data_IF_875416982830
#
_entry.id   IF_875416982830
#
_cell.length_a   1.000
_cell.length_b   1.000
_cell.length_c   1.000
_cell.angle_alpha   90.00
_cell.angle_beta   90.00
_cell.angle_gamma   90.00
#
_symmetry.space_group_name_H-M   'P 1'
#
loop_
_entity.id
_entity.type
_entity.pdbx_description
1 polymer ?
#
# COMPACT_ATOMS: atom_id res chain seq x y z
N UNK A 1 15.75 -4.58 -8.33
CA UNK A 1 15.02 -5.65 -9.61
C UNK A 1 13.72 -4.99 -9.38
N UNK A 2 12.69 -5.00 -8.39
CA UNK A 2 11.32 -4.83 -7.99
C UNK A 2 11.11 -3.24 -9.13
N UNK A 3 12.13 -2.26 -8.72
CA UNK A 3 11.77 -0.81 -9.18
C UNK A 3 11.85 -0.38 -10.69
N UNK A 4 13.04 -1.58 -11.15
CA UNK A 4 13.21 -1.54 -12.54
C UNK A 4 12.35 -2.08 -13.39
N UNK A 5 11.57 -3.40 -13.19
CA UNK A 5 10.21 -3.93 -13.95
C UNK A 5 9.52 -2.71 -13.59
N UNK A 6 9.10 -3.09 -12.84
CA UNK A 6 7.51 -1.61 -12.64
C UNK A 6 8.21 -0.50 -13.60
N UNK A 7 9.54 0.20 -13.43
CA UNK A 7 9.72 1.18 -14.55
C UNK A 7 9.72 0.92 -16.05
N UNK A 8 9.59 -0.46 -16.21
CA UNK A 8 9.79 -0.87 -17.54
C UNK A 8 7.75 -1.01 -18.48
N UNK A 9 7.08 -1.71 -17.28
CA UNK A 9 6.00 -1.43 -17.20
C UNK A 9 5.35 -0.58 -17.46
N UNK A 10 5.63 0.88 -16.46
CA UNK A 10 5.27 1.76 -16.66
C UNK A 10 5.98 2.73 -18.16
N UNK A 11 6.72 2.96 -18.26
CA UNK A 11 7.11 3.28 -19.88
C UNK A 11 6.48 2.67 -21.00
N UNK A 12 6.05 1.20 -20.56
CA UNK A 12 4.73 0.73 -22.16
C UNK A 12 3.32 1.29 -21.99
N UNK A 13 3.19 1.58 -20.16
CA UNK A 13 1.60 1.85 -20.28
C UNK A 13 1.34 3.26 -20.43
N UNK A 14 2.37 4.43 -19.82
CA UNK A 14 2.37 5.78 -20.28
C UNK A 14 1.89 6.16 -22.00
N UNK A 15 1.15 5.81 -22.49
CA UNK A 15 1.40 6.15 -23.79
C UNK A 15 2.14 6.75 -24.66
N UNK A 16 2.84 6.51 -25.20
CA UNK A 16 4.23 7.56 -25.86
C UNK A 16 4.13 8.74 -26.22
N UNK A 17 2.57 8.53 -27.16
CA UNK A 17 2.13 9.59 -27.53
C UNK A 17 1.78 10.60 -27.24
N UNK A 18 1.56 10.90 -25.78
CA UNK A 18 1.11 11.94 -24.93
C UNK A 18 1.93 12.89 -24.24
N UNK A 19 3.18 12.09 -23.86
CA UNK A 19 4.23 12.85 -22.87
C UNK A 19 5.43 13.56 -23.84
N UNK A 20 6.32 12.66 -24.96
CA UNK A 20 7.25 12.96 -25.79
C UNK A 20 7.55 12.39 -26.80
N UNK A 21 8.21 12.23 -27.94
CA UNK A 21 9.26 11.81 -28.59
C UNK A 21 10.20 10.89 -27.89
N UNK A 22 10.97 11.22 -26.51
CA UNK A 22 12.24 10.29 -26.28
C UNK A 22 12.04 9.90 -25.03
N UNK A 23 11.91 8.32 -25.47
CA UNK A 23 12.30 7.53 -24.34
C UNK A 23 12.89 7.68 -23.09
N UNK A 24 13.56 8.09 -22.88
CA UNK A 24 14.53 9.05 -21.79
C UNK A 24 13.27 9.57 -20.69
N UNK A 25 12.86 10.66 -21.84
CA UNK A 25 11.58 11.57 -20.97
C UNK A 25 10.84 10.86 -19.99
N UNK A 26 10.02 9.06 -20.64
CA UNK A 26 9.16 8.81 -20.57
C UNK A 26 9.60 7.79 -18.82
N UNK A 27 10.90 7.63 -19.22
CA UNK A 27 11.66 7.01 -18.05
C UNK A 27 11.44 7.77 -17.03
N UNK A 28 12.14 9.08 -16.95
CA UNK A 28 12.40 10.25 -15.83
C UNK A 28 10.63 10.32 -14.94
N UNK A 29 9.66 10.56 -15.95
CA UNK A 29 8.56 10.92 -15.48
C UNK A 29 7.78 9.88 -14.88
N UNK A 30 8.36 8.01 -15.37
CA UNK A 30 7.52 6.84 -14.81
C UNK A 30 8.08 6.38 -13.07
N UNK A 31 9.62 6.92 -13.63
CA UNK A 31 10.23 6.50 -12.50
C UNK A 31 10.24 7.85 -11.11
N UNK A 32 10.40 9.10 -11.57
CA UNK A 32 9.39 10.47 -10.43
C UNK A 32 8.78 9.95 -9.45
N UNK A 33 7.67 9.51 -10.42
CA UNK A 33 6.46 9.12 -10.12
C UNK A 33 6.53 7.67 -8.91
N UNK A 34 6.74 7.08 -9.03
CA UNK A 34 7.40 5.45 -8.58
C UNK A 34 7.92 5.90 -7.52
N UNK A 35 9.24 6.26 -7.71
CA UNK A 35 9.95 7.13 -6.22
C UNK A 35 8.71 7.33 -5.59
N UNK A 36 8.14 8.54 -6.05
CA UNK A 36 7.42 9.34 -5.26
C UNK A 36 6.43 8.35 -4.42
N UNK A 37 5.43 7.68 -5.24
CA UNK A 37 4.52 6.71 -4.56
C UNK A 37 4.91 5.79 -3.48
N UNK A 38 6.24 5.25 -3.64
CA UNK A 38 6.98 4.21 -2.49
C UNK A 38 7.57 5.03 -1.35
N UNK A 39 8.08 6.04 -1.61
CA UNK A 39 8.91 6.96 -0.72
C UNK A 39 8.00 7.76 -0.07
N UNK A 40 6.70 7.64 -0.02
CA UNK A 40 5.24 8.38 0.44
C UNK A 40 5.63 9.85 0.59
N UNK A 41 6.13 10.20 -0.53
CA UNK A 41 6.60 11.99 -0.89
C UNK A 41 5.28 12.95 -1.40
N UNK A 42 4.84 12.53 -2.49
CA UNK A 42 3.20 12.81 -3.06
C UNK A 42 3.38 14.03 -3.71
N UNK A 43 4.69 14.23 -4.11
CA UNK A 43 5.03 14.46 -5.86
C UNK A 43 4.56 14.27 -6.64
N UNK A 44 4.10 14.89 -7.97
CA UNK A 44 4.11 14.38 -8.94
C UNK A 44 4.25 15.19 -10.07
N UNK A 45 4.76 14.88 -11.55
CA UNK A 45 4.97 15.29 -12.35
C UNK A 45 3.53 15.19 -13.57
N UNK A 46 2.71 14.38 -13.00
CA UNK A 46 1.93 13.71 -14.20
C UNK A 46 0.67 14.42 -13.07
N UNK A 47 -0.81 15.03 -14.31
CA UNK A 47 -1.99 15.18 -13.59
C UNK A 47 -2.79 13.57 -13.51
N UNK A 48 -3.33 13.08 -12.41
CA UNK A 48 -3.62 11.85 -12.13
C UNK A 48 -5.49 12.27 -12.48
N UNK A 49 -5.67 13.09 -12.77
CA UNK A 49 -7.26 13.42 -12.87
C UNK A 49 -7.74 13.38 -13.80
N UNK A 50 -9.45 12.93 -13.80
CA UNK A 50 -9.92 12.70 -14.83
C UNK A 50 -9.91 14.44 -15.60
N UNK A 51 -10.35 15.31 -14.98
CA UNK A 51 -10.66 16.87 -15.88
C UNK A 51 -9.71 17.43 -16.68
N UNK A 52 -9.55 16.80 -17.81
CA UNK A 52 -9.12 17.65 -19.05
C UNK A 52 -7.55 17.21 -19.05
N UNK A 53 -7.00 16.03 -18.52
CA UNK A 53 -5.78 15.72 -18.32
C UNK A 53 -5.88 14.40 -19.21
N UNK A 54 -5.18 13.76 -20.19
CA UNK A 54 -4.70 12.82 -20.95
C UNK A 54 -4.75 11.53 -19.57
N UNK A 55 -6.02 10.80 -20.63
CA UNK A 55 -6.37 9.53 -19.80
C UNK A 55 -5.09 8.78 -19.66
N UNK A 56 -4.82 8.69 -18.22
CA UNK A 56 -3.40 7.46 -17.76
C UNK A 56 -4.38 6.05 -17.77
N UNK A 57 -3.18 5.47 -18.51
CA UNK A 57 -3.80 3.82 -18.94
C UNK A 57 -4.49 3.15 -16.98
N UNK A 58 -5.06 2.48 -16.90
CA UNK A 58 -5.67 1.66 -15.75
C UNK A 58 -4.32 0.84 -15.42
N UNK A 59 -3.46 0.20 -15.95
CA UNK A 59 -2.21 -0.42 -15.36
C UNK A 59 -1.64 0.36 -14.52
N UNK A 60 -1.64 1.88 -15.28
CA UNK A 60 -0.49 3.03 -14.24
C UNK A 60 -1.42 3.35 -13.04
N UNK A 61 -2.67 3.13 -12.96
CA UNK A 61 -3.09 3.19 -11.77
C UNK A 61 -3.03 2.41 -10.86
N UNK A 62 -3.34 1.13 -11.09
CA UNK A 62 -2.64 -0.13 -10.48
C UNK A 62 -1.74 0.02 -9.97
N UNK A 63 -0.62 -0.09 -10.82
CA UNK A 63 0.61 -0.07 -10.15
C UNK A 63 1.55 0.97 -9.23
N UNK A 64 0.63 2.29 -9.19
CA UNK A 64 0.85 3.26 -8.29
C UNK A 64 0.27 2.78 -7.26
N UNK A 65 -1.01 2.19 -7.19
CA UNK A 65 -1.87 1.92 -6.11
C UNK A 65 -0.85 0.99 -5.38
N UNK A 66 -0.39 0.05 -5.66
CA UNK A 66 0.23 -0.81 -4.88
C UNK A 66 1.66 -0.37 -4.31
N UNK A 67 2.44 0.27 -5.28
CA UNK A 67 3.66 0.98 -4.54
C UNK A 67 3.29 2.00 -3.47
N UNK A 68 2.01 2.70 -3.27
CA UNK A 68 1.47 3.65 -2.11
C UNK A 68 1.10 2.47 -1.10
N UNK A 69 0.54 1.32 -1.44
CA UNK A 69 0.18 0.50 -0.19
C UNK A 69 1.27 -0.28 0.69
N UNK A 70 2.44 -0.73 -0.33
CA UNK A 70 3.61 -1.47 0.19
C UNK A 70 4.37 -0.23 1.21
N UNK A 71 4.47 1.17 0.54
CA UNK A 71 5.13 2.23 1.07
C UNK A 71 7.12 2.14 1.20
N UNK A 72 7.45 2.22 2.32
CA UNK A 72 8.79 2.29 2.44
C UNK A 72 9.43 1.84 3.40
N UNK A 73 10.83 2.02 3.77
CA UNK A 73 11.14 0.88 4.42
C UNK A 73 10.86 0.75 6.23
N UNK A 74 11.55 -0.11 6.97
CA UNK A 74 11.48 -0.17 7.70
C UNK A 74 11.86 1.28 9.23
N UNK A 75 11.00 1.74 9.87
CA UNK A 75 11.83 2.84 10.33
C UNK A 75 11.37 3.84 9.76
N UNK A 76 10.98 3.75 9.01
CA UNK A 76 10.80 5.01 7.88
C UNK A 76 9.47 6.33 8.30
N UNK A 77 9.13 7.26 8.58
CA UNK A 77 7.70 8.07 8.65
C UNK A 77 6.95 7.74 7.35
N UNK A 78 7.07 6.70 6.63
CA UNK A 78 6.34 6.40 5.41
C UNK A 78 5.61 5.35 5.94
N UNK A 79 4.08 5.75 5.60
CA UNK A 79 2.83 4.97 5.73
C UNK A 79 2.46 3.64 5.06
N UNK A 80 2.03 2.66 4.69
CA UNK A 80 2.23 1.23 4.21
C UNK A 80 2.30 0.24 5.20
N UNK A 81 2.33 -0.57 4.09
CA UNK A 81 2.19 -2.20 4.99
C UNK A 81 4.08 -2.17 5.16
N UNK A 82 4.79 -1.32 4.60
CA UNK A 82 6.26 -1.61 4.44
C UNK A 82 7.37 -2.58 4.06
N UNK A 83 8.36 -2.57 3.37
CA UNK A 83 8.90 -3.38 2.36
C UNK A 83 9.41 -4.56 3.44
N UNK A 84 9.45 -4.59 4.70
CA UNK A 84 10.06 -5.62 5.16
C UNK A 84 8.93 -6.48 5.22
N UNK A 85 7.66 -6.14 6.03
CA UNK A 85 6.74 -6.86 5.93
C UNK A 85 6.47 -7.79 4.64
N UNK A 86 6.25 -7.52 3.83
CA UNK A 86 5.64 -7.86 2.71
C UNK A 86 7.05 -9.08 1.95
N UNK A 87 8.42 -9.15 2.32
CA UNK A 87 9.34 -9.71 2.20
C UNK A 87 9.26 -10.99 3.01
N UNK A 88 8.84 -10.74 3.93
CA UNK A 88 8.77 -11.93 5.24
C UNK A 88 7.75 -12.23 4.28
N UNK A 89 6.71 -12.27 3.88
CA UNK A 89 4.92 -12.53 3.71
C UNK A 89 5.42 -12.83 2.62
N UNK A 90 5.63 -13.08 1.70
CA UNK A 90 6.36 -14.08 0.69
C UNK A 90 7.36 -14.63 0.62
N UNK A 91 8.68 -14.23 1.62
CA UNK A 91 8.94 -15.51 1.92
C UNK A 91 8.36 -16.44 2.17
N UNK A 92 7.49 -16.25 3.72
CA UNK A 92 6.58 -17.27 4.11
C UNK A 92 5.85 -17.82 3.19
N UNK A 93 5.29 -17.37 2.87
CA UNK A 93 4.59 -18.07 1.10
C UNK A 93 5.21 -18.84 0.04
N UNK A 94 6.59 -18.67 0.19
CA UNK A 94 7.15 -19.25 -0.51
C UNK A 94 7.94 -20.90 -0.04
N UNK A 95 8.35 -20.76 1.23
CA UNK A 95 8.53 -21.55 1.70
C UNK A 95 7.40 -22.64 2.59
N UNK A 96 6.34 -21.78 2.61
CA UNK A 96 5.04 -22.84 3.26
C UNK A 96 4.65 -23.86 1.75
N UNK A 97 4.85 -23.50 0.23
CA UNK A 97 4.53 -23.83 -1.13
C UNK A 97 5.72 -25.14 -1.03
N UNK A 98 7.08 -24.52 -1.03
CA UNK A 98 8.63 -25.54 -0.90
C UNK A 98 8.28 -26.77 0.57
N UNK A 99 7.48 -26.40 1.41
CA UNK A 99 7.48 -27.35 2.28
C UNK A 99 6.65 -28.15 2.51
N UNK A 100 4.89 -28.17 1.57
CA UNK A 100 4.18 -28.52 0.95
C UNK A 100 4.74 -29.99 0.04
N UNK A 101 5.46 -30.02 -0.77
CA UNK A 101 6.32 -30.20 -1.67
C UNK A 101 7.40 -31.37 -1.85
N UNK A 102 7.70 -31.31 -0.40
CA UNK A 102 8.73 -31.84 -0.03
C UNK A 102 8.22 -33.10 1.04
N UNK A 103 9.63 -33.61 1.27
CA UNK A 103 8.77 -34.72 2.53
C UNK A 103 8.94 -34.35 3.72
N UNK A 104 7.81 -35.07 4.48
CA UNK A 104 7.45 -34.64 5.70
C UNK A 104 8.47 -35.21 6.88
N UNK A 105 9.36 -35.64 6.84
CA UNK A 105 10.39 -36.67 7.56
C UNK A 105 11.56 -35.39 7.98
N UNK A 106 11.50 -34.07 7.26
CA UNK A 106 12.67 -33.10 7.00
C UNK A 106 12.17 -31.81 8.43
N UNK A 107 13.26 -31.58 8.95
CA UNK A 107 12.66 -30.65 9.64
C UNK A 107 13.62 -29.38 9.23
N UNK A 108 13.17 -28.58 8.96
CA UNK A 108 13.77 -27.19 8.00
C UNK A 108 13.09 -25.72 8.97
N UNK A 109 14.68 -25.56 9.15
CA UNK A 109 14.64 -24.02 9.74
C UNK A 109 14.86 -22.92 8.43
N UNK A 110 13.87 -22.15 8.31
CA UNK A 110 13.85 -21.08 7.40
C UNK A 110 14.44 -19.69 7.70
N UNK A 111 15.10 -19.25 7.54
CA UNK A 111 15.76 -17.93 7.44
C UNK A 111 15.40 -16.70 6.90
N UNK A 112 15.53 -15.31 7.29
CA UNK A 112 15.38 -14.43 6.65
C UNK A 112 16.43 -13.09 7.10
N UNK A 113 17.11 -12.68 6.60
CA UNK A 113 18.01 -11.43 6.74
C UNK A 113 17.21 -10.12 7.18
N UNK A 114 17.61 -9.72 8.29
CA UNK A 114 17.34 -9.03 8.68
C UNK A 114 18.74 -8.11 9.43
N UNK A 115 18.67 -6.54 9.52
CA UNK A 115 19.72 -6.02 9.65
C UNK A 115 21.30 -6.79 9.81
N UNK A 116 21.37 -7.76 8.49
CA UNK A 116 22.63 -7.91 8.29
C UNK A 116 22.85 -9.29 8.94
N UNK A 117 21.87 -9.94 9.90
CA UNK A 117 21.85 -11.26 10.39
C UNK A 117 20.72 -11.89 9.48
N UNK A 118 21.05 -13.46 9.51
CA UNK A 118 19.53 -14.09 9.22
C UNK A 118 19.23 -14.60 10.78
N UNK A 119 17.86 -14.60 10.52
CA UNK A 119 17.30 -15.08 12.29
C UNK A 119 16.20 -15.49 11.31
N UNK A 120 16.27 -16.82 11.88
CA UNK A 120 15.11 -17.64 12.24
C UNK A 120 13.70 -17.32 11.83
N UNK A 121 12.89 -17.54 11.23
CA UNK A 121 11.17 -17.27 10.70
C UNK A 121 10.65 -18.43 12.25
N UNK A 122 10.13 -16.88 12.88
CA UNK A 122 9.27 -17.64 14.10
C UNK A 122 8.05 -17.39 13.20
N UNK A 123 7.13 -18.49 13.46
CA UNK A 123 5.78 -18.96 13.38
C UNK A 123 4.92 -17.84 13.71
N UNK A 124 4.82 -17.39 15.27
CA UNK A 124 4.18 -16.45 15.77
C UNK A 124 4.32 -15.09 14.83
N UNK A 125 5.70 -14.92 14.71
CA UNK A 125 6.05 -13.51 14.10
C UNK A 125 5.00 -13.16 12.64
N UNK A 126 5.74 -14.18 12.05
CA UNK A 126 5.01 -14.53 10.69
C UNK A 126 3.24 -14.35 10.55
N UNK A 127 2.87 -15.10 11.44
CA UNK A 127 0.98 -14.95 11.82
C UNK A 127 1.02 -13.44 11.57
N UNK A 128 1.56 -12.52 13.03
CA UNK A 128 1.10 -11.54 13.03
C UNK A 128 1.00 -10.76 11.97
N UNK A 129 2.44 -10.87 10.93
CA UNK A 129 2.51 -9.96 9.71
C UNK A 129 1.50 -9.89 8.82
N UNK A 130 1.33 -11.70 8.56
CA UNK A 130 0.20 -11.80 7.69
C UNK A 130 -1.17 -11.36 7.81
N UNK A 131 -1.54 -11.54 9.32
CA UNK A 131 -3.20 -10.67 9.84
C UNK A 131 -2.89 -9.51 9.92
N UNK A 132 -1.52 -8.62 9.69
CA UNK A 132 -1.74 -7.13 9.73
C UNK A 132 -1.59 -6.72 8.15
N UNK A 133 -1.43 -7.58 7.36
CA UNK A 133 -1.57 -7.46 5.92
C UNK A 133 -2.88 -7.19 5.35
N UNK A 134 -3.66 -8.90 5.75
CA UNK A 134 -4.82 -9.08 5.53
C UNK A 134 -6.00 -7.59 5.88
N UNK A 135 -5.84 -7.50 7.14
CA UNK A 135 -6.53 -6.20 7.82
C UNK A 135 -6.18 -4.87 7.39
N UNK A 136 -4.95 -4.23 6.67
CA UNK A 136 -4.59 -3.66 5.90
C UNK A 136 -5.53 -3.32 4.37
N UNK A 137 -5.58 -4.60 3.86
CA UNK A 137 -6.06 -4.84 2.94
C UNK A 137 -7.59 -4.70 3.02
N UNK A 138 -8.27 -5.62 3.93
CA UNK A 138 -9.52 -5.55 4.42
C UNK A 138 -9.82 -3.89 4.31
N UNK A 139 -9.53 -3.06 5.21
CA UNK A 139 -9.60 -1.40 5.41
C UNK A 139 -9.37 -0.66 3.83
N UNK A 140 -8.27 -1.49 3.58
CA UNK A 140 -7.79 -0.65 1.98
C UNK A 140 -9.70 -0.60 0.97
N UNK A 141 -9.74 -1.79 1.02
CA UNK A 141 -11.06 -2.19 -0.11
C UNK A 141 -12.53 -1.46 0.42
N UNK A 142 -12.49 -1.81 1.65
CA UNK A 142 -13.87 -1.12 2.28
C UNK A 142 -13.79 0.21 2.33
N UNK A 143 -12.81 1.38 2.69
CA UNK A 143 -12.75 2.54 2.16
C UNK A 143 -12.52 3.30 1.26
N UNK A 144 -12.27 2.46 0.17
CA UNK A 144 -12.31 2.38 -1.07
C UNK A 144 -14.26 2.33 -1.75
N UNK A 145 -14.79 1.18 -1.17
CA UNK A 145 -15.55 0.47 -1.71
C UNK A 145 -16.56 2.22 -1.04
N UNK A 146 -16.20 2.57 0.08
CA UNK A 146 -17.13 3.80 0.80
C UNK A 146 -17.61 4.86 0.24
N UNK A 147 -15.95 4.95 -0.53
CA UNK A 147 -16.01 6.14 -1.62
C UNK A 147 -16.66 6.75 -2.46
N UNK A 148 -16.51 5.10 -3.26
CA UNK A 148 -17.45 4.58 -4.68
C UNK A 148 -18.93 5.04 -4.28
N UNK A 149 -19.42 5.00 -3.20
CA UNK A 149 -20.97 5.01 -2.83
C UNK A 149 -21.46 6.52 -3.09
N UNK A 150 -20.54 7.22 -3.18
CA UNK A 150 -20.74 8.60 -3.45
C UNK A 150 -21.22 9.01 -4.94
N UNK A 151 -20.71 7.97 -6.11
CA UNK A 151 -20.77 7.99 -7.36
C UNK A 151 -19.72 8.36 -8.40
N UNK A 152 -18.15 7.88 -7.49
CA UNK A 152 -17.24 8.27 -8.21
C UNK A 152 -16.78 6.39 -8.48
N UNK A 153 -15.74 6.57 -9.52
CA UNK A 153 -15.27 5.11 -10.07
C UNK A 153 -14.41 4.02 -9.18
N UNK A 154 -14.58 3.34 -9.25
CA UNK A 154 -13.74 2.43 -8.42
C UNK A 154 -12.19 2.54 -8.50
N UNK A 155 -11.65 2.50 -9.06
CA UNK A 155 -10.25 2.81 -9.55
C UNK A 155 -9.65 4.29 -9.48
N UNK A 156 -10.36 5.27 -8.84
CA UNK A 156 -10.72 6.67 -8.66
C UNK A 156 -10.25 6.92 -7.12
N UNK A 157 -11.29 6.04 -6.70
CA UNK A 157 -12.15 5.82 -5.22
C UNK A 157 -10.67 5.17 -4.31
N UNK A 158 -9.86 4.13 -5.05
CA UNK A 158 -9.24 3.23 -4.91
C UNK A 158 -7.90 3.81 -4.51
N UNK A 159 -7.53 4.95 -5.72
CA UNK A 159 -6.44 5.51 -5.92
C UNK A 159 -6.41 6.04 -4.57
N UNK A 160 -7.54 7.40 -4.55
CA UNK A 160 -7.39 8.46 -3.51
C UNK A 160 -7.10 7.83 -2.01
N UNK A 161 -8.14 6.70 -1.74
CA UNK A 161 -7.88 6.09 -0.69
C UNK A 161 -6.27 5.18 -0.35
N UNK A 162 -5.65 4.48 -1.10
CA UNK A 162 -4.77 3.99 -0.76
C UNK A 162 -3.76 5.26 -0.77
N UNK A 163 -4.21 6.51 -1.66
CA UNK A 163 -2.61 7.72 -1.35
C UNK A 163 -2.70 8.42 0.23
N UNK A 164 -4.53 8.41 0.74
CA UNK A 164 -5.02 8.29 2.11
C UNK A 164 -4.54 7.49 3.24
N UNK A 165 -4.49 6.17 2.82
CA UNK A 165 -3.86 4.93 3.91
C UNK A 165 -2.68 5.27 4.05
N UNK A 166 -1.87 5.40 3.12
CA UNK A 166 -0.18 5.36 2.55
C UNK A 166 0.46 6.40 3.67
N UNK A 167 -0.35 7.48 3.59
CA UNK A 167 -0.20 9.06 4.08
C UNK A 167 0.93 9.61 3.03
N UNK A 168 0.32 9.56 1.35
CA UNK A 168 1.44 9.65 -0.02
C UNK A 168 0.79 11.35 0.10
N UNK A 169 -0.29 11.43 -0.50
CA UNK A 169 -0.77 12.74 -0.97
C UNK A 169 -0.97 13.11 -2.38
N UNK A 170 -0.94 11.73 -2.91
CA UNK A 170 -1.11 11.90 -4.50
C UNK A 170 -3.00 11.97 -4.76
N UNK A 171 -3.43 12.88 -5.33
CA UNK A 171 -4.89 12.67 -5.74
C UNK A 171 -4.71 12.53 -7.37
N UNK A 172 -6.37 12.30 -7.02
CA UNK A 172 -7.03 12.57 -8.81
C UNK A 172 -7.85 13.76 -8.54
N UNK A 173 -7.87 14.38 -7.70
CA UNK A 173 -8.67 15.20 -7.82
C UNK A 173 -10.29 14.80 -7.48
N UNK A 174 -10.49 13.81 -6.56
CA UNK A 174 -11.73 13.58 -5.51
C UNK A 174 -11.53 14.62 -4.42
N UNK A 175 -10.69 14.54 -3.85
CA UNK A 175 -10.38 15.92 -2.85
C UNK A 175 -10.03 17.05 -3.05
N UNK A 176 -11.50 18.10 -2.98
CA UNK A 176 -11.24 19.27 -3.16
C UNK A 176 -11.59 19.90 -2.19
N UNK A 177 -11.60 21.32 -2.73
CA UNK A 177 -12.37 22.37 -1.87
C UNK A 177 -13.55 22.10 -1.69
N UNK A 178 -14.21 21.45 -2.79
CA UNK A 178 -15.62 21.76 -2.86
C UNK A 178 -16.09 20.03 -2.97
N UNK A 179 -15.48 19.48 -2.29
CA UNK A 179 -15.99 17.85 -2.27
C UNK A 179 -16.50 17.61 -1.10
N UNK A 180 -17.64 16.57 -1.44
CA UNK A 180 -18.61 15.97 -0.31
C UNK A 180 -17.98 15.82 1.36
N UNK A 181 -18.44 16.51 2.05
CA UNK A 181 -18.02 16.25 3.37
C UNK A 181 -18.01 14.71 4.09
N UNK A 182 -18.53 13.90 3.72
CA UNK A 182 -18.36 12.64 3.85
C UNK A 182 -17.47 11.72 3.14
N UNK A 183 -16.74 12.08 2.33
CA UNK A 183 -15.96 11.58 1.61
C UNK A 183 -14.23 12.07 2.27
N UNK A 184 -14.85 13.20 2.74
CA UNK A 184 -13.41 13.85 3.69
C UNK A 184 -13.22 13.45 4.71
N UNK A 185 -14.48 12.91 5.38
CA UNK A 185 -14.58 12.10 6.90
C UNK A 185 -13.83 10.84 6.59
N UNK A 186 -14.25 9.99 5.61
CA UNK A 186 -13.87 8.59 4.93
C UNK A 186 -12.05 8.54 5.15
N UNK A 187 -11.57 9.65 4.17
CA UNK A 187 -10.00 9.97 4.03
C UNK A 187 -9.45 10.37 5.07
N UNK A 188 -10.37 10.69 6.12
CA UNK A 188 -9.78 11.41 7.51
C UNK A 188 -9.08 9.98 8.43
N UNK A 189 -9.95 9.03 8.34
CA UNK A 189 -10.43 8.37 8.86
C UNK A 189 -9.00 7.23 8.41
N UNK A 190 -8.86 6.92 6.39
CA UNK A 190 -8.26 6.08 6.29
C UNK A 190 -6.26 7.24 6.31
N UNK A 191 -6.39 8.62 7.04
CA UNK A 191 -5.09 8.75 7.39
C UNK A 191 -4.78 8.57 8.68
N UNK A 192 -5.75 8.33 9.57
CA UNK A 192 -5.75 8.14 11.05
C UNK A 192 -4.97 6.65 10.81
N UNK A 193 -5.75 5.76 10.77
CA UNK A 193 -5.53 4.10 10.07
C UNK A 193 -4.39 4.14 9.90
N UNK A 194 -3.90 4.59 8.60
CA UNK A 194 -2.26 4.49 7.87
C UNK A 194 -1.05 4.84 8.97
N UNK A 195 -1.22 6.07 9.57
CA UNK A 195 -0.34 6.67 10.28
C UNK A 195 0.04 5.95 11.57
N UNK A 196 -1.12 5.28 12.34
CA UNK A 196 -0.59 4.47 13.52
C UNK A 196 -1.19 3.23 13.65
N UNK A 197 0.36 2.53 13.05
CA UNK A 197 0.10 1.09 12.92
C UNK A 197 -1.04 0.76 13.48
N UNK A 198 -2.13 0.29 13.02
CA UNK A 198 -3.25 -0.24 12.70
C UNK A 198 -3.44 -1.09 14.36
N UNK A 199 -2.39 -2.01 14.59
CA UNK A 199 -2.50 -3.08 15.68
C UNK A 199 -2.20 -2.13 17.05
N UNK A 200 -1.81 -1.29 17.20
CA UNK A 200 -1.91 -0.35 18.01
C UNK A 200 -3.47 0.12 18.72
N UNK A 201 -3.90 1.08 17.48
CA UNK A 201 -4.91 0.94 17.64
C UNK A 201 -6.04 0.41 18.17
N UNK A 202 -6.15 -1.15 17.28
CA UNK A 202 -6.68 -2.53 17.95
C UNK A 202 -6.53 -3.06 19.67
N UNK A 203 -5.24 -2.54 19.53
CA UNK A 203 -4.79 -3.17 21.21
C UNK A 203 -4.92 -2.20 22.12
N UNK A 204 -4.99 -0.82 21.63
CA UNK A 204 -5.42 0.42 22.61
C UNK A 204 -7.02 0.00 23.22
N UNK A 205 -7.90 -0.15 21.86
CA UNK A 205 -9.24 -0.19 22.22
C UNK A 205 -9.72 -1.48 22.96
N UNK A 206 -8.74 -2.82 22.28
CA UNK A 206 -9.55 -3.96 23.34
C UNK A 206 -9.09 -4.16 24.62
N UNK A 207 -7.86 -3.21 25.11
CA UNK A 207 -7.78 -3.10 26.28
C UNK A 207 -8.62 -2.06 27.23
N UNK A 208 -8.93 -1.24 26.58
CA UNK A 208 -10.06 -0.08 27.31
C UNK A 208 -11.21 -0.58 27.64
N UNK A 209 -11.98 -1.47 26.28
CA UNK A 209 -12.92 -2.58 26.45
C UNK A 209 -12.85 -3.50 27.57
N UNK A 210 -11.99 -4.51 27.93
CA UNK A 210 -11.35 -5.06 28.81
C UNK A 210 -11.10 -4.62 30.20
N UNK A 211 -11.08 -3.03 30.13
CA UNK A 211 -10.82 -2.67 31.33
C UNK A 211 -11.99 -2.24 31.73
N UNK A 212 -12.90 -1.80 30.88
CA UNK A 212 -14.32 -1.43 31.28
C UNK A 212 -14.90 -2.48 31.71
N UNK A 213 -15.10 -3.36 30.79
CA UNK A 213 -15.67 -4.92 31.76
C UNK A 213 -15.28 -5.69 32.67
N UNK A 214 -14.16 -4.86 33.28
CA UNK A 214 -13.71 -6.05 34.66
C UNK A 214 -14.25 -4.67 35.87
N UNK A 215 -14.52 -3.08 35.53
CA UNK A 215 -14.92 -2.50 36.37
C UNK A 215 -16.55 -3.03 36.45
N UNK A 216 -17.27 -3.63 35.66
CA UNK A 216 -18.31 -3.85 35.67
C UNK A 216 -18.76 -5.45 36.77
N UNK A 217 -17.73 -6.28 36.84
CA UNK A 217 -17.70 -7.14 37.93
C UNK A 217 -16.80 -6.80 39.28
#
# INVERSE_FOLDING_TARGET
AIPLGALLLLNNCVGIELYSSSYLNCLRISGFNLISAITTTGFSNVSFGSTGAPTLPYAFYVIVILFMLIGGCNGSTSGGIKIYRVVVAIKSMWYSIKDKMSNKRLIKSHFYLRNGNYIEMDKNETNSILTFILVYFVIFFFGSFLISLFGFNFGESAFEYASALGGVGLSVGIVSASANPGVLWIIMGGMFFGRLEIFIIFQAILRMVNDIRKKEC
#
